data_IF_241352653467
#
_entry.id   IF_241352653467
#
_cell.length_a   1.000
_cell.length_b   1.000
_cell.length_c   1.000
_cell.angle_alpha   90.00
_cell.angle_beta   90.00
_cell.angle_gamma   90.00
#
_symmetry.space_group_name_H-M   'P 1'
#
loop_
_entity.id
_entity.type
_entity.pdbx_description
1 polymer ?
#
# COMPACT_ATOMS: atom_id res chain seq x y z
N UNK A 1 -50.35 -11.30 10.23
CA UNK A 1 -50.85 -10.24 9.50
C UNK A 1 -52.13 -9.83 10.40
N UNK A 2 -52.02 -8.37 10.54
CA UNK A 2 -53.40 -8.05 11.37
C UNK A 2 -53.97 -6.55 10.88
N UNK A 3 -54.84 -6.25 10.05
CA UNK A 3 -55.45 -5.30 10.07
C UNK A 3 -55.93 -4.65 11.26
N UNK A 4 -55.74 -3.66 11.73
CA UNK A 4 -56.52 -3.05 12.99
C UNK A 4 -57.50 -1.87 12.47
N UNK A 5 -58.82 -1.56 13.14
CA UNK A 5 -59.42 -0.61 13.05
C UNK A 5 -60.01 -0.20 14.29
N UNK A 6 -60.17 1.16 13.91
CA UNK A 6 -60.49 2.31 14.31
C UNK A 6 -61.92 3.03 13.99
N UNK A 7 -62.65 3.75 15.07
CA UNK A 7 -63.67 4.80 14.25
C UNK A 7 -63.15 6.21 15.49
N UNK A 8 -63.01 7.07 14.38
CA UNK A 8 -62.64 8.34 14.42
C UNK A 8 -63.49 9.41 14.06
N UNK A 9 -64.56 9.99 14.78
CA UNK A 9 -65.84 10.89 14.30
C UNK A 9 -66.52 9.72 13.38
N UNK A 10 -67.12 10.02 12.85
CA UNK A 10 -68.42 9.44 11.61
C UNK A 10 -67.02 8.39 10.25
N UNK A 11 -65.96 8.15 10.58
CA UNK A 11 -64.85 8.21 9.89
C UNK A 11 -63.96 6.90 10.31
N UNK A 12 -64.87 5.34 9.36
CA UNK A 12 -63.40 4.51 10.00
C UNK A 12 -62.15 4.65 9.51
N UNK A 13 -61.46 4.31 10.34
CA UNK A 13 -59.68 4.05 9.95
C UNK A 13 -59.25 3.01 10.18
N UNK A 14 -58.31 2.91 9.18
CA UNK A 14 -57.20 1.61 9.42
C UNK A 14 -55.87 1.21 9.30
N UNK A 15 -55.42 0.76 10.09
CA UNK A 15 -53.48 0.53 10.32
C UNK A 15 -53.29 -0.86 10.12
N UNK A 16 -51.97 -1.40 9.39
CA UNK A 16 -51.21 -2.74 9.19
C UNK A 16 -50.58 -2.78 10.31
N UNK A 17 -50.60 -4.10 11.35
CA UNK A 17 -49.47 -4.64 11.89
C UNK A 17 -48.82 -5.64 11.40
N UNK A 18 -47.12 -5.60 10.85
CA UNK A 18 -46.29 -6.82 10.52
C UNK A 18 -45.67 -6.82 11.20
N UNK A 19 -45.14 -7.91 11.19
CA UNK A 19 -43.88 -8.77 11.90
C UNK A 19 -42.92 -9.01 10.93
N UNK A 20 -41.44 -9.12 11.12
CA UNK A 20 -40.70 -9.08 10.16
C UNK A 20 -39.12 -9.32 10.99
N UNK A 21 -38.24 -9.86 10.03
CA UNK A 21 -37.24 -10.26 10.77
C UNK A 21 -36.11 -9.18 10.35
N UNK A 22 -35.53 -8.50 11.53
CA UNK A 22 -33.98 -7.45 11.00
C UNK A 22 -33.05 -8.11 10.36
N UNK A 23 -31.99 -7.58 9.73
CA UNK A 23 -30.74 -8.61 9.67
C UNK A 23 -30.07 -9.74 10.23
N UNK A 24 -30.35 -9.26 11.44
CA UNK A 24 -29.49 -10.17 12.45
C UNK A 24 -30.48 -11.26 12.66
N UNK A 25 -31.85 -11.26 12.56
CA UNK A 25 -32.39 -12.49 12.43
C UNK A 25 -33.79 -12.09 13.81
N UNK A 26 -33.33 -11.13 14.36
CA UNK A 26 -34.38 -10.55 15.44
C UNK A 26 -35.82 -10.17 14.85
N UNK A 27 -36.80 -10.72 15.27
CA UNK A 27 -38.12 -10.62 15.36
C UNK A 27 -38.56 -9.06 15.54
N UNK A 28 -38.82 -8.37 15.01
CA UNK A 28 -39.67 -6.80 15.18
C UNK A 28 -40.95 -6.63 14.27
N UNK A 29 -41.44 -5.67 15.45
CA UNK A 29 -43.16 -5.14 15.13
C UNK A 29 -42.83 -3.72 14.41
N UNK A 30 -43.95 -3.58 13.24
CA UNK A 30 -44.23 -1.95 12.96
C UNK A 30 -45.79 -2.11 12.56
N UNK A 31 -46.28 -0.79 13.26
CA UNK A 31 -47.29 -0.15 12.75
C UNK A 31 -47.25 0.43 12.03
N UNK A 32 -48.33 0.44 10.78
CA UNK A 32 -48.40 1.55 10.06
C UNK A 32 -48.92 3.31 10.39
N UNK A 33 -49.55 3.96 9.69
CA UNK A 33 -49.56 5.32 10.00
C UNK A 33 -51.46 4.56 9.80
N UNK A 34 -52.62 5.70 9.87
CA UNK A 34 -53.98 5.20 9.71
C UNK A 34 -54.32 5.87 8.09
N UNK A 35 -55.09 5.19 7.44
CA UNK A 35 -55.58 5.10 6.19
C UNK A 35 -56.68 5.59 6.20
N UNK A 36 -57.35 6.23 5.52
CA UNK A 36 -59.09 6.31 5.81
C UNK A 36 -59.78 5.49 4.80
N UNK A 37 -58.99 3.98 3.93
CA UNK A 37 -59.55 3.18 3.28
C UNK A 37 -58.64 1.89 3.66
N UNK A 38 -59.75 0.83 3.34
CA UNK A 38 -58.93 -0.25 3.98
C UNK A 38 -57.90 -1.11 2.76
N UNK A 39 -58.68 -1.07 1.20
CA UNK A 39 -58.06 -0.87 0.50
C UNK A 39 -56.13 -0.30 0.13
N UNK A 40 -56.24 1.13 0.55
CA UNK A 40 -55.16 1.42 0.94
C UNK A 40 -54.21 1.17 2.16
N UNK A 41 -55.14 1.09 3.51
CA UNK A 41 -54.01 -0.23 4.09
C UNK A 41 -53.70 -1.35 3.66
N UNK A 42 -54.27 -1.89 2.58
CA UNK A 42 -53.44 -3.37 2.20
C UNK A 42 -52.52 -3.32 0.98
N UNK A 43 -52.92 -2.27 0.25
CA UNK A 43 -51.83 -1.53 -0.74
C UNK A 43 -50.52 -1.29 -0.17
N UNK A 44 -50.48 -0.50 0.87
CA UNK A 44 -49.44 -0.22 1.59
C UNK A 44 -48.71 -1.04 2.21
N UNK A 45 -49.37 -1.89 2.83
CA UNK A 45 -48.92 -3.17 3.36
C UNK A 45 -47.83 -3.79 3.04
N UNK A 46 -48.41 -4.92 1.64
CA UNK A 46 -48.49 -4.99 0.40
C UNK A 46 -46.76 -4.42 -0.02
N UNK A 47 -47.14 -3.13 -0.20
CA UNK A 47 -45.79 -2.30 -0.45
C UNK A 47 -44.48 -2.52 0.59
N UNK A 48 -44.97 -2.38 1.72
CA UNK A 48 -43.83 -2.32 2.61
C UNK A 48 -43.79 -3.85 3.12
N UNK A 49 -44.12 -4.63 2.99
CA UNK A 49 -43.78 -6.58 2.86
C UNK A 49 -42.89 -6.27 1.28
N UNK A 50 -42.85 -6.04 0.48
CA UNK A 50 -42.37 -6.13 -1.22
C UNK A 50 -40.45 -5.54 -0.61
N UNK A 51 -40.67 -4.02 -0.52
CA UNK A 51 -39.79 -2.99 0.24
C UNK A 51 -38.99 -4.00 1.70
N UNK A 52 -39.90 -4.68 2.68
CA UNK A 52 -39.28 -5.12 3.76
C UNK A 52 -38.62 -6.46 2.99
N UNK A 53 -38.81 -7.11 2.16
CA UNK A 53 -37.92 -7.96 1.50
C UNK A 53 -36.82 -8.04 0.53
N UNK A 54 -36.92 -6.73 -0.21
CA UNK A 54 -35.69 -5.76 -0.53
C UNK A 54 -34.89 -5.44 0.24
N UNK A 55 -35.58 -4.97 1.65
CA UNK A 55 -34.90 -4.19 2.83
C UNK A 55 -34.57 -4.84 3.56
N UNK A 56 -33.60 -6.30 3.53
CA UNK A 56 -32.70 -6.95 3.93
C UNK A 56 -30.80 -5.99 3.56
N UNK A 57 -31.07 -5.00 3.29
CA UNK A 57 -30.30 -4.11 2.25
C UNK A 57 -29.77 -3.28 3.52
N UNK A 58 -28.51 -3.23 4.48
CA UNK A 58 -28.74 -2.43 5.20
C UNK A 58 -28.62 -1.10 5.12
N UNK A 59 -29.23 0.01 5.44
CA UNK A 59 -29.35 1.58 5.40
C UNK A 59 -28.13 2.00 5.65
N UNK A 60 -27.11 1.40 5.18
CA UNK A 60 -25.75 1.80 5.61
C UNK A 60 -24.88 3.31 5.29
N UNK A 61 -24.31 4.62 5.60
CA UNK A 61 -23.63 5.73 4.47
C UNK A 61 -22.49 4.87 4.63
N UNK A 62 -21.87 5.54 3.20
CA UNK A 62 -20.88 5.03 2.58
C UNK A 62 -19.28 5.48 3.93
N UNK A 63 -19.74 6.63 4.54
CA UNK A 63 -18.43 6.82 5.37
C UNK A 63 -18.51 5.46 6.36
N UNK A 64 -19.45 4.84 6.94
CA UNK A 64 -19.51 4.17 8.38
C UNK A 64 -19.05 3.10 7.44
N UNK A 65 -19.26 2.72 6.52
CA UNK A 65 -18.80 1.25 6.05
C UNK A 65 -17.73 1.08 5.64
N UNK A 66 -17.08 2.12 5.10
CA UNK A 66 -15.28 2.51 5.11
C UNK A 66 -14.71 2.29 6.41
N UNK A 67 -15.57 3.16 7.16
CA UNK A 67 -14.72 2.88 8.54
C UNK A 67 -14.54 1.64 9.07
N UNK A 68 -16.01 0.76 9.03
CA UNK A 68 -15.78 -0.80 9.37
C UNK A 68 -14.85 -1.44 8.18
N UNK A 69 -14.87 -1.24 7.21
CA UNK A 69 -13.58 -2.10 6.25
C UNK A 69 -12.13 -1.08 6.61
N UNK A 70 -11.87 -0.26 6.96
CA UNK A 70 -10.91 0.15 7.57
C UNK A 70 -10.00 -0.94 8.63
N UNK A 71 -11.23 -0.90 10.20
CA UNK A 71 -11.03 -1.36 10.72
C UNK A 71 -11.09 -3.18 10.64
N UNK A 72 -11.79 -3.63 10.01
CA UNK A 72 -11.76 -4.76 9.44
C UNK A 72 -10.06 -5.19 8.91
N UNK A 73 -9.98 -4.33 8.12
CA UNK A 73 -8.71 -4.66 6.96
C UNK A 73 -7.19 -4.44 8.03
N UNK A 74 -7.41 -3.28 9.05
CA UNK A 74 -6.39 -3.20 9.98
C UNK A 74 -5.64 -4.49 10.30
N UNK A 75 -6.41 -5.42 10.60
CA UNK A 75 -6.43 -6.87 11.17
C UNK A 75 -4.98 -7.30 10.80
N UNK A 76 -5.13 -7.35 9.39
CA UNK A 76 -4.05 -7.81 8.60
C UNK A 76 -2.79 -7.10 7.82
N UNK A 77 -2.94 -5.53 8.24
CA UNK A 77 -2.02 -4.12 8.04
C UNK A 77 -1.48 -3.50 8.52
N UNK A 78 -0.45 -2.88 8.14
CA UNK A 78 0.42 -2.23 8.95
C UNK A 78 -0.18 -0.69 9.42
N UNK A 79 0.30 -0.29 10.24
CA UNK A 79 -0.69 1.23 10.93
C UNK A 79 -0.68 2.45 9.87
N UNK A 80 0.39 2.05 9.15
CA UNK A 80 0.68 3.30 8.05
C UNK A 80 -0.13 3.34 7.14
N UNK A 81 -0.76 1.87 6.52
CA UNK A 81 -1.87 1.58 5.60
C UNK A 81 -3.12 1.89 5.92
N UNK A 82 -3.55 1.91 7.31
CA UNK A 82 -4.82 2.47 8.30
C UNK A 82 -4.68 3.61 7.72
N UNK A 83 -3.70 4.04 8.27
CA UNK A 83 -3.90 5.81 8.58
C UNK A 83 -3.77 6.16 6.97
N UNK A 84 -3.29 5.49 5.76
CA UNK A 84 -3.51 6.30 4.50
C UNK A 84 -5.09 5.85 4.09
N UNK A 85 -5.14 4.83 4.10
CA UNK A 85 -7.12 4.74 4.00
C UNK A 85 -8.00 5.32 4.54
N UNK A 86 -7.30 5.70 5.87
CA UNK A 86 -8.52 7.19 6.45
C UNK A 86 -7.81 8.03 5.83
N UNK A 87 -7.33 8.28 5.26
CA UNK A 87 -6.50 9.97 4.47
C UNK A 87 -7.57 9.71 3.29
N UNK A 88 -7.44 8.95 2.64
CA UNK A 88 -8.01 8.33 1.45
C UNK A 88 -9.61 8.88 1.69
N UNK A 89 -10.18 8.02 2.77
CA UNK A 89 -11.38 8.39 3.18
C UNK A 89 -11.41 9.95 3.48
N UNK A 90 -11.16 10.84 4.72
CA UNK A 90 -11.69 12.00 4.71
C UNK A 90 -11.11 12.86 3.47
N UNK A 91 -10.49 12.60 2.33
CA UNK A 91 -9.95 13.92 1.68
C UNK A 91 -10.30 13.67 0.29
N UNK A 92 -10.71 12.39 0.28
CA UNK A 92 -11.36 12.08 -1.33
C UNK A 92 -12.94 11.25 -1.46
N UNK A 93 -13.19 11.04 -0.70
CA UNK A 93 -14.75 10.43 -0.67
C UNK A 93 -15.87 10.96 -0.12
N UNK A 94 -15.32 12.76 0.13
CA UNK A 94 -16.46 13.69 0.55
C UNK A 94 -17.77 13.23 -0.17
N UNK A 95 -17.92 13.36 -1.66
CA UNK A 95 -18.99 13.30 -2.33
C UNK A 95 -20.15 12.20 -1.74
N UNK A 96 -19.38 11.22 -1.61
CA UNK A 96 -20.00 9.18 -1.06
C UNK A 96 -20.13 9.53 0.61
N UNK A 97 -19.49 10.22 1.20
CA UNK A 97 -19.38 10.03 2.82
C UNK A 97 -20.93 10.02 2.91
N UNK A 98 -21.64 10.93 3.23
CA UNK A 98 -23.51 10.62 3.94
C UNK A 98 -23.62 9.94 2.87
N UNK A 99 -23.87 9.58 1.60
CA UNK A 99 -24.66 8.78 0.89
C UNK A 99 -25.08 7.84 1.47
N UNK A 100 -26.11 6.78 1.38
CA UNK A 100 -26.55 5.31 1.50
C UNK A 100 -25.51 4.50 0.42
N UNK A 101 -25.30 3.97 0.58
CA UNK A 101 -24.56 2.90 0.11
C UNK A 101 -25.49 1.89 -1.54
N UNK A 102 -26.62 2.07 -1.38
CA UNK A 102 -27.40 1.25 -2.38
C UNK A 102 -27.65 2.15 -2.83
N UNK A 103 -28.15 3.74 -3.04
CA UNK A 103 -28.07 4.49 -3.68
C UNK A 103 -27.22 5.03 -4.51
N UNK A 104 -25.79 4.56 -4.12
CA UNK A 104 -25.02 4.84 -4.99
C UNK A 104 -24.80 3.82 -6.39
N UNK A 105 -25.20 4.78 -7.49
CA UNK A 105 -25.38 4.10 -8.47
C UNK A 105 -24.06 4.53 -9.90
N UNK A 106 -23.82 3.41 -10.95
CA UNK A 106 -22.87 3.91 -11.97
C UNK A 106 -22.49 5.03 -12.38
N UNK A 107 -23.75 6.14 -12.79
CA UNK A 107 -24.17 7.12 -13.14
C UNK A 107 -22.84 8.29 -11.69
N UNK A 108 -23.38 8.09 -10.83
CA UNK A 108 -22.88 8.90 -9.88
C UNK A 108 -21.43 8.38 -9.35
N UNK A 109 -21.50 7.27 -9.33
CA UNK A 109 -19.55 6.79 -9.34
C UNK A 109 -19.12 7.54 -10.62
N UNK A 110 -19.18 7.41 -12.09
CA UNK A 110 -19.11 8.20 -12.77
C UNK A 110 -18.50 9.88 -12.17
N UNK A 111 -19.56 10.71 -11.95
CA UNK A 111 -19.40 11.65 -11.33
C UNK A 111 -17.88 11.52 -10.51
N UNK A 112 -17.48 10.69 -9.54
CA UNK A 112 -16.72 10.57 -8.46
C UNK A 112 -15.61 10.40 -9.38
N UNK A 113 -15.87 9.67 -10.22
CA UNK A 113 -14.27 9.50 -10.68
C UNK A 113 -13.51 10.75 -11.92
N UNK A 114 -14.62 11.04 -12.63
CA UNK A 114 -14.35 12.59 -13.20
C UNK A 114 -13.94 13.71 -11.89
N UNK A 115 -14.52 13.45 -10.70
CA UNK A 115 -13.49 14.50 -9.24
C UNK A 115 -12.81 14.07 -9.34
N UNK A 116 -12.28 12.85 -9.53
CA UNK A 116 -10.96 12.22 -9.01
C UNK A 116 -9.56 12.70 -10.17
N UNK A 117 -9.94 12.47 -11.42
CA UNK A 117 -9.77 13.09 -12.37
C UNK A 117 -8.86 14.45 -12.47
N UNK A 118 -10.23 15.11 -12.16
CA UNK A 118 -9.51 16.83 -11.77
C UNK A 118 -8.65 17.39 -10.93
N UNK A 119 -8.57 16.63 -9.64
CA UNK A 119 -7.33 16.94 -8.54
C UNK A 119 -5.95 16.94 -8.82
N UNK A 120 -5.49 16.84 -10.28
CA UNK A 120 -4.04 16.84 -10.59
C UNK A 120 -3.06 16.09 -9.90
N UNK A 121 -3.72 14.31 -9.11
CA UNK A 121 -3.17 13.52 -8.92
C UNK A 121 -2.62 12.24 -9.94
N UNK A 122 -1.45 12.25 -9.71
CA UNK A 122 -0.58 10.97 -10.56
C UNK A 122 -1.70 10.15 -10.70
N UNK A 123 -1.85 9.22 -12.08
CA UNK A 123 -2.12 8.12 -12.58
C UNK A 123 -2.94 6.57 -10.99
N UNK A 124 -1.40 6.70 -10.81
CA UNK A 124 -1.19 5.85 -9.76
C UNK A 124 -2.19 5.99 -8.28
N UNK A 125 -2.09 7.22 -8.30
CA UNK A 125 -2.61 7.68 -7.14
C UNK A 125 -4.33 7.59 -7.28
N UNK A 126 -5.09 8.40 -8.45
CA UNK A 126 -6.10 8.37 -8.30
C UNK A 126 -6.60 6.60 -8.72
N UNK A 127 -5.84 6.04 -9.19
CA UNK A 127 -6.43 4.60 -9.38
C UNK A 127 -5.86 3.85 -7.60
N UNK A 128 -5.29 4.57 -7.11
CA UNK A 128 -5.61 3.39 -5.61
C UNK A 128 -6.35 4.12 -4.89
N UNK A 129 -6.89 5.52 -5.38
CA UNK A 129 -8.18 5.80 -4.40
C UNK A 129 -9.93 5.04 -4.79
N UNK A 130 -9.28 4.58 -5.95
CA UNK A 130 -10.63 3.82 -6.93
C UNK A 130 -10.64 2.84 -5.81
N UNK A 131 -9.55 2.03 -6.24
CA UNK A 131 -9.07 1.00 -5.38
C UNK A 131 -9.70 0.62 -4.10
N UNK A 132 -9.61 1.51 -3.15
CA UNK A 132 -10.11 1.41 -1.72
C UNK A 132 -11.25 1.59 -1.90
N UNK A 133 -11.92 2.75 -2.71
CA UNK A 133 -13.82 3.26 -2.69
C UNK A 133 -14.26 1.46 -3.36
N UNK A 134 -13.48 0.63 -4.71
CA UNK A 134 -13.63 -0.86 -4.85
C UNK A 134 -13.41 -1.89 -3.35
N UNK A 135 -12.45 -1.05 -2.78
CA UNK A 135 -12.85 -2.92 -1.46
C UNK A 135 -13.98 -2.40 -0.50
N UNK A 136 -14.13 -0.83 -0.12
CA UNK A 136 -14.99 -0.84 0.72
C UNK A 136 -16.76 -1.49 -0.02
N UNK A 137 -17.04 -1.25 -1.38
CA UNK A 137 -18.27 -1.80 -1.72
C UNK A 137 -17.75 -3.41 -1.79
N UNK A 138 -16.91 -4.11 -2.04
CA UNK A 138 -16.62 -5.26 -1.59
C UNK A 138 -16.65 -6.07 -0.40
N UNK A 139 -16.19 -5.10 0.46
CA UNK A 139 -16.49 -5.61 1.88
C UNK A 139 -18.10 -5.54 2.16
N UNK A 140 -18.95 -4.35 1.60
CA UNK A 140 -20.14 -4.35 2.02
C UNK A 140 -20.92 -5.28 1.22
N UNK A 141 -20.75 -5.73 0.29
CA UNK A 141 -21.46 -7.45 -0.47
C UNK A 141 -21.03 -8.27 0.35
N UNK A 142 -19.88 -8.70 0.57
CA UNK A 142 -19.76 -9.66 1.59
C UNK A 142 -20.31 -9.96 3.10
N UNK A 143 -20.41 -8.61 3.42
CA UNK A 143 -21.06 -8.21 5.52
C UNK A 143 -21.84 -7.47 5.50
N UNK A 144 -22.69 -7.01 4.36
CA UNK A 144 -23.96 -5.96 4.51
C UNK A 144 -24.73 -6.24 3.55
N UNK A 145 -24.98 -7.11 2.68
CA UNK A 145 -25.80 -8.24 1.73
C UNK A 145 -26.08 -6.48 0.51
N UNK A 146 -25.36 -6.13 0.47
CA UNK A 146 -25.20 -5.16 -0.97
C UNK A 146 -24.90 -5.90 -2.09
N UNK A 147 -25.95 -5.61 -2.82
CA UNK A 147 -26.69 -6.49 -4.55
C UNK A 147 -25.26 -6.03 -5.40
N UNK A 148 -24.69 -5.04 -5.17
CA UNK A 148 -23.92 -4.91 -6.75
C UNK A 148 -22.97 -3.88 -6.57
N UNK A 149 -21.51 -4.40 -7.19
CA UNK A 149 -20.69 -3.03 -6.99
C UNK A 149 -20.54 -2.34 -7.94
N UNK A 150 -20.87 -0.98 -7.75
CA UNK A 150 -20.97 0.22 -8.80
C UNK A 150 -19.24 0.37 -9.51
N UNK A 151 -18.36 0.08 -9.00
CA UNK A 151 -16.75 0.33 -9.26
C UNK A 151 -16.86 -0.72 -10.57
N UNK A 152 -17.65 -2.15 -10.35
CA UNK A 152 -16.91 -3.24 -11.65
C UNK A 152 -17.38 -2.77 -12.61
N UNK A 153 -17.86 -1.29 -13.20
CA UNK A 153 -18.09 -0.80 -14.15
C UNK A 153 -17.33 0.79 -14.36
N UNK A 154 -16.40 1.13 -13.67
CA UNK A 154 -15.65 2.04 -13.66
C UNK A 154 -14.50 1.53 -13.73
N UNK A 155 -13.44 1.99 -14.95
CA UNK A 155 -12.32 2.12 -15.78
C UNK A 155 -11.49 2.53 -14.93
N UNK A 156 -10.25 1.94 -14.88
CA UNK A 156 -9.15 2.65 -14.33
C UNK A 156 -8.82 3.88 -14.94
N UNK A 157 -8.05 4.68 -14.54
CA UNK A 157 -7.29 5.58 -15.47
C UNK A 157 -5.70 5.03 -15.91
N UNK A 158 -5.90 5.16 -17.36
CA UNK A 158 -4.62 4.76 -18.20
C UNK A 158 -3.80 6.21 -17.85
N UNK A 159 -2.49 5.70 -17.85
CA UNK A 159 -1.49 6.83 -18.07
C UNK A 159 -1.36 7.05 -19.67
N UNK A 160 -1.56 8.43 -19.52
CA UNK A 160 -1.24 9.23 -20.69
C UNK A 160 -0.06 9.02 -21.34
N UNK A 161 0.04 9.23 -23.29
CA UNK A 161 0.99 8.74 -23.53
C UNK A 161 1.78 9.78 -23.28
N UNK A 162 2.03 11.60 -22.58
CA UNK A 162 2.82 12.19 -22.27
C UNK A 162 3.24 12.15 -20.62
N UNK A 163 2.44 11.18 -20.06
CA UNK A 163 2.70 10.51 -18.58
C UNK A 163 4.35 9.41 -18.81
N UNK A 164 5.68 10.26 -19.30
CA UNK A 164 6.52 9.95 -19.39
C UNK A 164 6.59 9.10 -18.34
N UNK A 165 6.67 7.21 -18.83
CA UNK A 165 7.97 6.86 -17.81
C UNK A 165 9.09 7.55 -16.92
N UNK A 166 8.66 8.03 -16.10
CA UNK A 166 9.89 8.56 -15.07
C UNK A 166 10.74 7.72 -15.12
N UNK A 167 11.79 8.07 -15.83
CA UNK A 167 12.86 7.62 -15.91
C UNK A 167 13.50 7.08 -14.94
N UNK A 168 13.99 6.18 -14.32
CA UNK A 168 15.10 5.82 -13.12
C UNK A 168 16.05 6.61 -13.10
N UNK A 169 16.03 7.32 -11.60
CA UNK A 169 17.26 8.15 -11.91
C UNK A 169 18.17 7.89 -10.84
N UNK A 170 19.02 6.69 -11.69
CA UNK A 170 20.20 5.82 -11.43
C UNK A 170 21.49 6.36 -11.38
N UNK A 171 22.24 6.17 -10.38
CA UNK A 171 24.12 6.48 -10.02
C UNK A 171 24.63 5.74 -10.47
N UNK A 172 25.56 5.63 -11.44
CA UNK A 172 26.23 5.05 -11.84
C UNK A 172 27.31 4.88 -10.67
N UNK A 173 28.32 3.91 -10.52
CA UNK A 173 29.52 3.98 -9.78
C UNK A 173 30.16 5.02 -9.06
N UNK A 174 30.97 5.35 -10.52
CA UNK A 174 31.42 6.68 -10.30
C UNK A 174 30.50 8.24 -9.73
N UNK A 175 29.43 8.43 -9.74
CA UNK A 175 28.31 9.41 -9.75
C UNK A 175 28.49 9.01 -7.34
N UNK A 176 28.09 7.36 -7.27
CA UNK A 176 27.74 7.32 -6.29
C UNK A 176 29.33 7.52 -4.99
N UNK A 177 30.55 6.99 -5.87
CA UNK A 177 31.45 7.33 -5.10
C UNK A 177 31.71 9.18 -4.80
N UNK A 178 31.45 10.02 -5.97
CA UNK A 178 31.25 10.99 -5.69
C UNK A 178 30.28 11.64 -4.69
N UNK A 179 29.17 11.10 -4.87
CA UNK A 179 28.41 11.13 -3.60
C UNK A 179 28.87 10.74 -2.37
N UNK A 180 29.17 9.63 -2.47
CA UNK A 180 30.17 9.42 -0.80
C UNK A 180 30.84 10.37 -0.29
N UNK A 181 32.09 10.60 -1.21
CA UNK A 181 33.40 11.58 -0.83
C UNK A 181 32.40 13.28 -0.36
N UNK A 182 31.27 13.61 -0.50
CA UNK A 182 30.28 14.89 -0.60
C UNK A 182 29.79 14.71 0.67
N UNK A 183 29.64 13.45 1.23
CA UNK A 183 29.11 13.21 2.86
C UNK A 183 30.27 14.08 3.84
N UNK A 184 30.35 14.33 4.58
CA UNK A 184 30.78 15.06 5.62
C UNK A 184 31.82 14.02 6.48
N UNK A 185 33.15 13.90 7.34
CA UNK A 185 33.10 12.97 8.17
C UNK A 185 32.56 13.41 9.12
N UNK A 186 32.18 14.10 10.12
CA UNK A 186 31.11 13.98 10.93
C UNK A 186 30.02 13.69 10.57
N UNK A 187 29.47 12.78 9.54
CA UNK A 187 28.50 12.12 8.55
C UNK A 187 28.98 10.69 8.46
N UNK A 188 30.00 10.33 8.74
CA UNK A 188 30.65 9.02 8.43
C UNK A 188 30.06 7.76 8.43
N UNK A 189 28.86 7.77 10.14
CA UNK A 189 28.06 6.65 9.86
C UNK A 189 26.83 6.53 8.91
N UNK A 190 26.82 7.80 8.55
CA UNK A 190 25.38 7.80 7.23
C UNK A 190 26.13 7.71 5.82
N UNK A 191 27.58 7.68 5.70
CA UNK A 191 28.30 7.43 4.64
C UNK A 191 28.01 6.07 4.67
N UNK A 192 28.81 5.36 5.69
CA UNK A 192 28.72 3.60 5.58
C UNK A 192 27.26 2.98 5.37
N UNK A 193 26.25 3.84 6.07
CA UNK A 193 25.07 3.05 5.71
C UNK A 193 24.55 3.04 4.32
N UNK A 194 24.83 4.46 3.49
CA UNK A 194 24.82 4.82 1.74
C UNK A 194 25.55 3.33 1.37
N UNK A 195 26.78 3.64 1.74
CA UNK A 195 27.80 2.64 0.98
C UNK A 195 26.98 1.00 0.92
N UNK A 196 26.56 0.46 2.20
CA UNK A 196 26.32 -0.80 2.20
C UNK A 196 24.78 -0.43 1.52
N UNK A 197 23.99 -0.03 1.73
CA UNK A 197 22.57 0.09 1.05
C UNK A 197 23.08 0.16 -0.22
N UNK A 198 23.48 1.00 -1.34
CA UNK A 198 24.27 0.67 -2.49
C UNK A 198 24.25 -0.61 -3.29
N UNK A 199 25.35 -1.28 -2.16
CA UNK A 199 26.18 -2.22 -2.70
C UNK A 199 25.62 -3.51 -2.79
N UNK A 200 24.36 -3.36 -1.38
CA UNK A 200 24.04 -4.69 -1.14
C UNK A 200 22.38 -4.68 -1.84
N UNK A 201 22.05 -3.59 -2.19
CA UNK A 201 20.89 -3.69 -2.90
C UNK A 201 19.41 -3.90 -1.94
N UNK A 202 19.89 -3.51 -1.19
CA UNK A 202 18.88 -3.80 0.40
C UNK A 202 17.58 -2.57 0.36
N UNK A 203 15.88 -3.28 0.89
CA UNK A 203 15.38 -2.10 0.74
C UNK A 203 16.16 -1.05 2.26
N UNK A 204 15.55 0.15 2.51
CA UNK A 204 15.95 1.17 3.17
C UNK A 204 15.53 0.85 4.61
N UNK A 205 14.40 0.63 4.73
CA UNK A 205 14.06 -0.43 6.24
C UNK A 205 14.94 -1.76 6.46
N UNK A 206 15.28 -2.69 5.44
CA UNK A 206 16.07 -3.42 5.77
C UNK A 206 17.44 -3.26 6.30
N UNK A 207 18.26 -2.19 5.72
CA UNK A 207 18.95 -2.17 6.01
C UNK A 207 19.48 -1.14 7.14
N UNK A 208 18.58 -0.40 7.54
CA UNK A 208 18.21 0.62 9.09
C UNK A 208 17.90 -0.76 9.75
N UNK A 209 17.37 -1.73 9.94
CA UNK A 209 17.13 -3.01 10.74
C UNK A 209 18.17 -3.68 11.12
N UNK A 210 19.48 -3.66 10.54
CA UNK A 210 20.39 -4.24 10.35
C UNK A 210 20.95 -3.98 11.64
N UNK A 211 20.94 -5.46 12.53
CA UNK A 211 21.74 -5.26 13.63
C UNK A 211 22.93 -6.73 13.66
N UNK A 212 23.43 -6.50 14.29
CA UNK A 212 25.29 -6.61 14.41
C UNK A 212 25.25 -8.05 14.57
N UNK A 213 23.92 -9.05 14.61
CA UNK A 213 23.59 -10.67 14.82
C UNK A 213 23.17 -10.92 13.48
N UNK A 214 23.19 -9.76 12.85
CA UNK A 214 22.58 -10.46 11.04
C UNK A 214 23.74 -10.74 10.08
N UNK A 215 24.68 -10.26 10.37
CA UNK A 215 25.79 -10.76 9.30
C UNK A 215 27.20 -11.36 10.22
N UNK A 216 28.39 -11.44 9.14
CA UNK A 216 29.20 -12.36 9.24
C UNK A 216 30.48 -11.69 8.03
N UNK A 217 31.28 -12.25 8.69
CA UNK A 217 32.62 -12.07 7.21
C UNK A 217 31.71 -12.74 5.80
N UNK A 218 30.61 -13.38 5.46
CA UNK A 218 30.58 -13.80 4.02
C UNK A 218 28.96 -13.44 3.72
N UNK A 219 28.48 -13.16 5.08
CA UNK A 219 26.77 -12.86 4.36
C UNK A 219 26.38 -12.18 5.42
N UNK A 220 25.43 -10.94 4.67
CA UNK A 220 24.43 -10.23 5.58
C UNK A 220 22.99 -11.12 5.88
N UNK A 221 22.17 -11.51 6.81
CA UNK A 221 20.88 -12.28 6.22
C UNK A 221 19.88 -10.68 6.80
N UNK A 222 18.94 -10.95 5.72
CA UNK A 222 17.94 -9.83 5.83
C UNK A 222 16.36 -11.18 5.89
N UNK A 223 16.06 -11.04 7.43
CA UNK A 223 15.00 -11.81 7.63
C UNK A 223 13.91 -11.29 8.70
N UNK A 224 13.77 -9.66 9.08
CA UNK A 224 12.88 -9.25 9.41
C UNK A 224 13.49 -7.77 9.38
N UNK A 225 12.26 -6.83 9.75
CA UNK A 225 12.86 -5.25 9.60
C UNK A 225 12.36 -4.59 10.86
N UNK A 226 12.54 -3.75 11.43
CA UNK A 226 11.74 -2.41 12.62
C UNK A 226 11.17 -1.22 11.38
N UNK A 227 10.38 -1.21 12.18
CA UNK A 227 9.12 0.19 11.40
C UNK A 227 9.06 0.41 13.08
N UNK A 228 9.17 1.71 12.95
CA UNK A 228 8.79 2.80 14.27
C UNK A 228 8.93 1.96 15.27
N UNK A 229 10.15 1.31 15.59
CA UNK A 229 10.13 0.58 16.91
C UNK A 229 9.77 -0.73 17.10
N UNK A 230 8.86 -1.58 15.89
CA UNK A 230 8.36 -2.61 16.31
C UNK A 230 9.18 -3.53 15.02
N UNK A 231 9.51 -4.60 15.31
CA UNK A 231 10.07 -5.86 14.82
C UNK A 231 8.47 -6.09 13.75
N UNK A 232 8.92 -6.24 12.46
CA UNK A 232 7.96 -6.78 11.76
C UNK A 232 8.35 -7.93 10.78
N UNK A 233 8.09 -9.01 10.70
CA UNK A 233 8.24 -10.05 9.61
C UNK A 233 8.81 -9.11 8.30
N UNK A 234 9.52 -9.65 7.22
CA UNK A 234 9.33 -9.32 5.53
C UNK A 234 8.03 -9.52 4.86
N UNK A 235 7.67 -8.20 4.34
CA UNK A 235 6.28 -8.69 3.29
C UNK A 235 5.88 -9.84 2.72
N UNK A 236 7.22 -10.21 2.25
CA UNK A 236 7.05 -11.57 1.30
C UNK A 236 7.75 -12.31 2.02
N UNK A 237 7.46 -14.07 1.77
CA UNK A 237 8.58 -15.24 2.39
C UNK A 237 9.92 -14.94 1.28
N UNK A 238 9.70 -14.30 0.09
CA UNK A 238 10.96 -15.02 -0.87
C UNK A 238 11.88 -13.18 -0.33
N UNK A 239 11.47 -12.31 0.47
CA UNK A 239 12.70 -11.28 1.39
C UNK A 239 13.26 -11.99 2.06
N UNK A 240 13.23 -12.73 2.59
CA UNK A 240 14.31 -13.88 3.19
C UNK A 240 15.14 -13.86 2.57
N UNK A 241 16.69 -13.32 3.02
CA UNK A 241 17.50 -14.04 2.11
C UNK A 241 18.75 -13.50 2.86
N UNK A 242 20.10 -14.46 2.32
CA UNK A 242 21.06 -14.35 2.38
C UNK A 242 21.99 -13.03 1.50
N UNK A 243 22.79 -11.96 1.86
CA UNK A 243 23.40 -11.35 0.42
C UNK A 243 25.33 -11.65 0.76
N UNK A 244 25.30 -12.16 0.01
CA UNK A 244 27.08 -12.19 -0.30
C UNK A 244 27.66 -10.52 0.17
N UNK A 245 28.78 -10.67 0.79
CA UNK A 245 29.53 -9.31 0.89
C UNK A 245 30.99 -9.72 1.28
N UNK A 246 31.85 -8.87 0.35
CA UNK A 246 32.98 -8.97 -0.08
C UNK A 246 33.82 -8.63 1.11
N UNK A 247 35.27 -8.35 0.99
CA UNK A 247 36.05 -7.61 2.29
C UNK A 247 35.83 -5.90 2.30
N UNK A 248 35.37 -5.18 1.60
CA UNK A 248 34.89 -3.95 1.88
C UNK A 248 34.11 -3.54 2.92
N UNK A 249 33.06 -4.52 1.93
CA UNK A 249 31.17 -4.34 2.74
C UNK A 249 31.53 -4.90 3.59
N UNK A 250 32.28 -6.05 4.45
CA UNK A 250 32.39 -6.24 6.16
C UNK A 250 33.17 -5.29 6.60
N UNK A 251 34.19 -5.08 5.96
CA UNK A 251 35.23 -3.64 6.57
C UNK A 251 34.73 -2.59 7.39
N UNK A 252 33.34 -1.90 6.47
CA UNK A 252 32.41 -1.09 6.91
C UNK A 252 31.66 -1.34 7.89
N UNK A 253 31.36 -2.86 8.03
CA UNK A 253 30.35 -3.43 8.72
C UNK A 253 31.18 -3.60 10.16
N UNK A 254 32.41 -3.72 10.54
CA UNK A 254 33.42 -4.28 11.14
C UNK A 254 33.76 -2.75 11.78
N UNK A 255 34.02 -1.83 11.15
CA UNK A 255 33.99 -0.14 11.79
C UNK A 255 32.92 -0.17 12.58
N UNK A 256 31.66 0.03 12.01
CA UNK A 256 30.68 0.51 13.25
C UNK A 256 31.07 -0.95 14.39
N UNK A 257 30.86 -2.07 13.74
CA UNK A 257 30.98 -2.70 15.62
C UNK A 257 32.17 -1.78 16.43
N UNK A 258 33.44 -1.38 15.71
CA UNK A 258 34.38 -0.92 16.48
C UNK A 258 34.47 -0.06 17.60
N UNK A 259 32.72 0.91 16.65
CA UNK A 259 32.35 2.13 17.32
C UNK A 259 31.99 2.43 18.61
N UNK A 260 30.70 0.58 18.37
CA UNK A 260 30.04 0.50 19.31
C UNK A 260 30.34 -0.49 20.43
N UNK A 261 31.29 -1.32 20.48
CA UNK A 261 31.33 -2.13 21.39
C UNK A 261 31.50 -2.14 22.48
N UNK A 262 32.35 -0.92 22.98
CA UNK A 262 32.88 -0.47 24.21
C UNK A 262 31.73 0.42 25.01
N UNK A 263 30.99 0.39 24.59
CA UNK A 263 29.24 1.02 25.15
C UNK A 263 29.09 -0.02 26.44
N UNK A 264 29.10 0.90 27.36
CA UNK A 264 28.98 -0.21 28.88
C UNK A 264 27.33 -1.17 28.50
N UNK A 265 26.58 -0.24 27.49
CA UNK A 265 25.40 -1.04 27.44
C UNK A 265 25.00 -1.72 25.70
N UNK A 266 26.67 -2.21 25.25
CA UNK A 266 26.39 -2.85 23.86
C UNK A 266 25.57 -3.63 24.01
N UNK A 267 24.96 -4.34 22.81
CA UNK A 267 24.48 -5.50 22.48
C UNK A 267 24.28 -6.04 21.05
N UNK A 268 24.75 -6.88 20.87
CA UNK A 268 24.63 -7.48 19.18
C UNK A 268 22.88 -7.61 18.85
N UNK A 269 22.32 -7.11 19.63
CA UNK A 269 21.17 -6.43 18.85
C UNK A 269 20.88 -5.08 18.75
N UNK A 270 22.08 -4.20 18.64
CA UNK A 270 21.76 -3.15 18.36
C UNK A 270 21.96 -2.83 17.05
N UNK A 271 21.43 -1.76 16.53
CA UNK A 271 21.48 -1.29 15.38
C UNK A 271 22.74 -1.16 14.44
N UNK A 272 22.88 -1.66 13.72
CA UNK A 272 24.53 -1.45 12.88
C UNK A 272 24.84 -0.25 12.93
N UNK A 273 23.39 0.35 12.38
CA UNK A 273 23.36 1.98 11.99
C UNK A 273 22.48 2.76 12.87
N UNK A 274 23.28 3.50 13.88
CA UNK A 274 22.39 4.04 15.08
C UNK A 274 22.33 3.58 16.23
N UNK A 275 22.89 2.38 16.29
CA UNK A 275 23.60 1.72 17.50
C UNK A 275 22.19 1.44 18.37
N UNK A 276 22.10 2.08 19.51
CA UNK A 276 20.36 1.51 20.57
C UNK A 276 19.23 2.10 19.33
N UNK A 277 19.37 3.25 18.94
CA UNK A 277 18.27 3.21 18.23
C UNK A 277 18.37 3.61 16.68
N UNK A 278 17.33 3.22 15.86
CA UNK A 278 17.22 2.89 13.94
C UNK A 278 17.57 4.62 13.79
N UNK A 279 18.23 4.47 12.65
CA UNK A 279 18.10 5.64 12.22
C UNK A 279 17.22 6.92 11.66
N UNK A 280 16.34 7.95 12.45
CA UNK A 280 15.54 8.27 11.51
C UNK A 280 15.50 8.93 9.94
N UNK A 281 14.70 8.72 9.65
CA UNK A 281 14.26 8.49 8.10
C UNK A 281 14.53 10.00 7.57
N UNK A 282 14.48 10.78 8.41
CA UNK A 282 14.51 12.50 8.01
C UNK A 282 15.44 12.65 8.09
N UNK A 283 16.58 12.36 9.09
CA UNK A 283 18.10 12.69 8.81
C UNK A 283 18.61 12.15 7.81
N UNK A 284 18.18 10.90 7.52
CA UNK A 284 18.42 9.78 6.21
C UNK A 284 19.09 10.99 5.16
N UNK A 285 17.33 10.89 5.18
CA UNK A 285 16.94 11.67 3.60
C UNK A 285 17.90 13.18 3.45
N UNK A 286 17.51 14.03 4.58
CA UNK A 286 18.17 15.10 4.42
C UNK A 286 19.92 15.12 4.13
N UNK A 287 20.78 14.67 4.85
CA UNK A 287 22.42 14.25 4.35
C UNK A 287 22.28 13.83 3.10
N UNK A 288 21.30 12.99 2.70
CA UNK A 288 21.50 12.77 1.21
C UNK A 288 21.48 13.55 0.16
N UNK A 289 20.09 14.63 0.79
CA UNK A 289 20.25 15.53 -0.45
C UNK A 289 21.00 16.97 -0.07
N UNK A 290 21.84 16.66 0.80
CA UNK A 290 22.76 17.86 1.43
C UNK A 290 23.87 17.15 -0.23
N UNK A 291 24.24 16.24 0.46
CA UNK A 291 25.63 15.33 -0.36
C UNK A 291 25.27 15.47 -2.20
N UNK A 292 23.67 15.23 -2.30
CA UNK A 292 23.62 15.43 -3.76
C UNK A 292 23.70 16.81 -3.91
N UNK A 293 23.92 18.38 -3.56
CA UNK A 293 24.00 18.92 -3.70
C UNK A 293 25.36 19.51 -3.86
N UNK A 294 25.95 18.71 -2.68
CA UNK A 294 27.70 19.52 -2.48
C UNK A 294 28.91 18.53 -4.07
N UNK A 295 27.84 17.62 -4.46
CA UNK A 295 28.49 16.44 -5.47
C UNK A 295 28.03 17.07 -6.72
N UNK A 296 27.07 18.32 -6.54
CA UNK A 296 26.56 18.44 -7.74
C UNK A 296 26.06 17.48 -9.18
N UNK A 297 25.19 16.64 -8.02
CA UNK A 297 24.27 15.58 -8.62
C UNK A 297 23.03 15.93 -8.60
N UNK A 298 22.43 15.17 -9.64
CA UNK A 298 20.70 14.95 -9.42
C UNK A 298 20.46 14.45 -8.44
N UNK A 299 19.05 15.14 -7.94
CA UNK A 299 18.35 14.39 -6.34
C UNK A 299 17.35 13.10 -6.82
N UNK A 300 17.98 11.51 -6.29
CA UNK A 300 17.52 10.67 -6.50
C UNK A 300 16.65 10.43 -5.35
N UNK A 301 15.74 9.65 -5.40
CA UNK A 301 15.03 8.92 -4.21
C UNK A 301 15.87 7.90 -3.21
N UNK A 302 16.39 7.63 -2.15
CA UNK A 302 17.29 6.88 -1.30
C UNK A 302 16.63 5.46 -2.25
N UNK A 303 15.46 5.14 -2.66
CA UNK A 303 15.10 3.72 -3.14
C UNK A 303 15.76 3.37 -4.36
N UNK A 304 15.84 4.94 -5.02
CA UNK A 304 17.40 4.38 -6.47
C UNK A 304 18.23 4.20 -6.37
N UNK A 305 19.01 3.86 -4.88
CA UNK A 305 20.26 3.13 -4.55
C UNK A 305 20.06 2.18 -4.90
N UNK A 306 18.88 1.00 -4.76
CA UNK A 306 18.49 -0.14 -5.06
C UNK A 306 18.14 -0.23 -6.27
N UNK A 307 17.84 0.61 -7.25
CA UNK A 307 17.80 0.62 -8.84
C UNK A 307 19.18 0.94 -9.23
N UNK A 308 19.86 1.64 -8.90
CA UNK A 308 21.06 1.83 -9.22
C UNK A 308 21.83 0.64 -8.85
N UNK A 309 21.56 -0.11 -8.06
CA UNK A 309 22.69 -2.00 -8.03
C UNK A 309 22.21 -2.48 -8.35
N UNK A 310 20.96 -2.41 -9.21
CA UNK A 310 20.05 -3.49 -9.92
C UNK A 310 20.57 -3.45 -11.50
N UNK A 311 20.71 -2.06 -11.70
CA UNK A 311 21.11 -1.20 -13.45
C UNK A 311 22.34 -1.90 -13.27
N UNK A 312 23.05 -1.40 -12.47
CA UNK A 312 24.81 -1.72 -12.59
C UNK A 312 25.34 -3.32 -12.65
N UNK A 313 24.05 -3.78 -12.26
CA UNK A 313 24.49 -5.49 -12.27
C UNK A 313 23.67 -5.87 -13.70
N UNK A 314 23.11 -5.57 -13.93
CA UNK A 314 22.27 -5.76 -15.34
C UNK A 314 23.20 -5.32 -16.50
N UNK A 315 23.52 -4.17 -15.99
CA UNK A 315 25.19 -3.84 -17.20
C UNK A 315 26.34 -4.69 -16.99
N UNK A 316 26.80 -5.19 -16.05
CA UNK A 316 27.71 -6.21 -15.58
C UNK A 316 27.40 -7.34 -16.44
N UNK A 317 26.09 -7.70 -17.24
CA UNK A 317 26.35 -8.86 -17.48
C UNK A 317 25.36 -10.20 -16.56
N UNK A 318 25.13 -10.04 -15.58
CA UNK A 318 24.45 -10.66 -14.22
C UNK A 318 23.35 -11.22 -14.76
N UNK A 319 22.93 -12.40 -14.80
CA UNK A 319 21.74 -12.69 -14.82
C UNK A 319 20.69 -12.35 -13.77
N UNK A 320 19.01 -11.86 -14.74
CA UNK A 320 18.05 -11.51 -14.12
C UNK A 320 17.88 -12.11 -12.95
N UNK A 321 17.77 -13.55 -13.20
CA UNK A 321 16.95 -14.33 -11.82
C UNK A 321 18.21 -14.07 -10.40
N UNK A 322 19.30 -13.88 -11.02
CA UNK A 322 20.66 -13.92 -9.89
C UNK A 322 20.16 -12.58 -9.24
N UNK A 323 19.82 -11.72 -9.68
CA UNK A 323 19.88 -10.02 -9.66
C UNK A 323 18.45 -10.07 -8.58
N UNK A 324 16.92 -10.77 -9.27
CA UNK A 324 16.15 -10.82 -8.69
C UNK A 324 15.97 -11.75 -7.36
N UNK A 325 16.86 -12.32 -7.13
CA UNK A 325 16.88 -13.89 -6.02
C UNK A 325 17.70 -12.71 -4.38
N UNK A 326 18.66 -12.06 -5.49
CA UNK A 326 19.98 -10.80 -4.45
C UNK A 326 18.61 -9.66 -3.92
N UNK A 327 17.81 -9.17 -4.69
CA UNK A 327 17.13 -8.43 -4.25
C UNK A 327 15.89 -8.36 -3.50
N UNK A 328 15.76 -9.93 -3.71
CA UNK A 328 14.58 -10.45 -2.39
C UNK A 328 13.10 -10.11 -3.13
N UNK A 329 13.45 -10.15 -4.91
CA UNK A 329 11.48 -9.66 -5.10
C UNK A 329 10.95 -11.22 -5.14
N UNK A 330 9.75 -11.37 -5.03
CA UNK A 330 8.76 -12.39 -5.00
C UNK A 330 8.55 -13.45 -6.39
N UNK A 331 9.22 -12.47 -7.26
CA UNK A 331 9.08 -12.99 -8.95
C UNK A 331 10.24 -12.66 -9.57
N UNK A 332 10.90 -13.49 -10.38
CA UNK A 332 11.43 -12.70 -11.54
C UNK A 332 10.86 -11.69 -12.26
N UNK A 333 9.40 -11.65 -12.59
CA UNK A 333 8.65 -10.95 -13.59
C UNK A 333 8.81 -9.36 -13.05
N UNK A 334 8.78 -9.00 -11.79
CA UNK A 334 9.16 -8.00 -11.13
C UNK A 334 10.50 -7.27 -11.52
N UNK A 335 11.48 -8.31 -11.82
CA UNK A 335 12.89 -7.40 -12.32
C UNK A 335 12.82 -7.33 -13.61
N UNK A 336 12.08 -7.99 -14.12
CA UNK A 336 12.40 -8.46 -15.80
C UNK A 336 11.33 -6.94 -16.08
N UNK A 337 9.74 -6.67 -15.65
CA UNK A 337 9.01 -5.25 -15.70
C UNK A 337 9.72 -3.99 -15.36
N UNK A 338 10.54 -4.45 -14.63
CA UNK A 338 11.18 -2.96 -14.24
C UNK A 338 12.72 -2.89 -15.05
N UNK A 339 13.59 -4.03 -15.28
CA UNK A 339 14.72 -3.15 -15.84
C UNK A 339 15.09 -3.94 -17.03
N UNK A 340 13.69 -4.80 -17.32
CA UNK A 340 14.09 -5.70 -18.99
C UNK A 340 14.62 -4.53 -19.70
N UNK A 341 14.00 -3.20 -19.93
CA UNK A 341 14.63 -2.09 -20.90
C UNK A 341 15.83 -1.91 -20.93
N UNK A 342 16.46 -2.40 -19.87
CA UNK A 342 18.50 -1.84 -19.47
C UNK A 342 19.22 -3.53 -20.50
N UNK A 343 18.50 -4.65 -20.66
CA UNK A 343 18.68 -5.07 -21.68
C UNK A 343 18.96 -4.68 -22.96
N UNK A 344 19.90 -4.81 -23.59
CA UNK A 344 20.23 -4.65 -24.85
C UNK A 344 19.91 -5.81 -25.86
N UNK A 345 18.95 -5.75 -26.95
CA UNK A 345 18.47 -6.68 -28.01
C UNK A 345 19.63 -7.04 -29.17
N UNK A 346 21.13 -6.32 -28.34
CA UNK A 346 22.08 -7.11 -29.67
C UNK A 346 22.19 -8.87 -30.07
N UNK A 347 21.77 -9.01 -31.09
CA UNK A 347 21.48 -10.34 -31.77
C UNK A 347 22.69 -11.10 -31.85
N UNK A 348 23.72 -10.22 -31.07
CA UNK A 348 25.14 -11.10 -31.57
C UNK A 348 25.73 -11.86 -30.54
N UNK A 349 25.38 -11.07 -29.67
CA UNK A 349 25.48 -12.16 -27.95
C UNK A 349 24.62 -13.28 -28.58
N UNK A 350 23.84 -13.86 -28.55
CA UNK A 350 22.96 -14.85 -29.04
C UNK A 350 23.59 -15.62 -29.98
N UNK A 351 24.05 -15.07 -31.28
CA UNK A 351 24.76 -15.70 -32.08
C UNK A 351 26.18 -16.18 -31.49
N UNK A 352 26.70 -15.77 -31.45
CA UNK A 352 28.32 -15.71 -30.45
C UNK A 352 27.79 -17.20 -29.15
N UNK A 353 26.75 -17.04 -28.39
CA UNK A 353 26.51 -18.45 -27.77
C UNK A 353 26.22 -19.92 -28.51
N UNK A 354 25.55 -19.36 -29.50
CA UNK A 354 25.63 -20.66 -30.48
C UNK A 354 26.33 -21.05 -31.45
N UNK A 355 27.31 -20.48 -31.34
CA UNK A 355 28.59 -20.87 -32.39
C UNK A 355 29.81 -20.90 -31.53
N UNK A 356 29.65 -21.15 -29.79
CA UNK A 356 30.62 -21.66 -29.32
C UNK A 356 30.13 -22.84 -29.07
N UNK A 357 30.42 -23.70 -29.45
CA UNK A 357 30.57 -25.47 -29.88
C UNK A 357 31.91 -25.64 -29.26
#
# INVERSE_FOLDING_TARGET
MTIISREKGRVKQYQYRVYFTDVFGNRKQRNSKWYDTQKECKDAEALFLIKSQEKNIYDIKFKDLANEYIEYSSKANTSKTKLDKQMMLRKYCDMLADRNVNSIKIAYMKQVRDYIDDLGLSTSRKNRILGFINSVFKYGMKYHGIKSNPMDLIDRFTKSTDEKLQEMDIYTIDEFNRFLDAIDEDHREFRNYYFVLYWTGMRLNECASLTFNDYNRKFINVHRQCVNGEWMPLKTKGSKRRIAIDKDLYSILDEQYQNYKDYPEFSMDWFVFGGYNQFNQTTVTRIKNEACVKANLRQIRIHDFRHSHASNLIEAGVNMYKISKRLGHSSVTITMDRYGHLIDEDGDEILSAMRKK
#
